data_IF_572220956319
#
_entry.id   IF_572220956319
#
_cell.length_a   1.000
_cell.length_b   1.000
_cell.length_c   1.000
_cell.angle_alpha   90.00
_cell.angle_beta   90.00
_cell.angle_gamma   90.00
#
_symmetry.space_group_name_H-M   'P 1'
#
loop_
_entity.id
_entity.type
_entity.pdbx_description
1 polymer ?
#
# COMPACT_ATOMS: atom_id res chain seq x y z
N UNK A 1 5.55 -6.14 -1.57
CA UNK A 1 5.69 -5.75 -3.44
C UNK A 1 5.75 -7.29 -3.90
N UNK A 2 5.70 -7.24 -5.30
CA UNK A 2 6.58 -8.81 -6.23
C UNK A 2 8.06 -8.94 -6.16
N UNK A 3 8.25 -9.87 -6.02
CA UNK A 3 9.77 -9.96 -6.06
C UNK A 3 10.15 -10.06 -8.13
N UNK A 4 11.25 -9.02 -8.39
CA UNK A 4 11.10 -9.00 -10.00
C UNK A 4 11.52 -10.28 -10.58
N UNK A 5 12.17 -11.20 -9.44
CA UNK A 5 13.03 -12.53 -9.58
C UNK A 5 12.34 -13.74 -10.07
N UNK A 6 11.48 -13.40 -8.93
CA UNK A 6 10.91 -14.41 -8.99
C UNK A 6 9.12 -14.60 -8.53
N UNK A 7 8.81 -13.51 -9.15
CA UNK A 7 7.04 -12.86 -9.16
C UNK A 7 6.76 -13.09 -7.76
N UNK A 8 7.11 -13.84 -6.05
CA UNK A 8 6.73 -14.06 -5.02
C UNK A 8 6.75 -12.58 -4.52
N UNK A 9 5.68 -12.55 -3.30
CA UNK A 9 5.78 -11.65 -2.40
C UNK A 9 7.12 -11.43 -1.31
N UNK A 10 7.22 -10.48 -1.06
CA UNK A 10 8.78 -10.05 -0.40
C UNK A 10 9.06 -8.30 -0.26
N UNK A 11 9.68 -8.29 0.96
CA UNK A 11 10.07 -6.92 0.95
C UNK A 11 11.56 -6.13 0.72
N UNK A 12 11.89 -5.27 -0.52
CA UNK A 12 12.99 -4.31 -0.61
C UNK A 12 13.74 -4.33 0.40
N UNK A 13 15.07 -4.83 0.60
CA UNK A 13 16.59 -4.81 1.29
C UNK A 13 17.68 -4.30 0.44
N UNK A 14 18.53 -4.26 0.84
CA UNK A 14 20.02 -4.01 1.14
C UNK A 14 20.88 -5.18 1.41
N UNK A 15 21.59 -5.61 1.28
CA UNK A 15 22.52 -6.86 1.47
C UNK A 15 24.09 -6.16 1.16
N UNK A 16 24.63 -6.00 2.30
CA UNK A 16 26.16 -6.20 2.07
C UNK A 16 26.91 -7.06 2.58
N UNK A 17 27.85 -7.55 1.54
CA UNK A 17 28.82 -8.28 1.68
C UNK A 17 29.88 -8.38 0.91
N UNK A 18 30.69 -9.47 2.14
CA UNK A 18 32.38 -8.68 2.17
C UNK A 18 33.19 -9.86 1.40
N UNK A 19 33.85 -9.91 0.32
CA UNK A 19 34.23 -11.09 -0.18
C UNK A 19 35.84 -10.96 -0.73
N UNK A 20 36.86 -12.16 -0.87
CA UNK A 20 38.24 -10.92 -1.16
C UNK A 20 38.68 -10.08 -0.98
N UNK A 21 38.44 -9.38 -0.08
CA UNK A 21 39.03 -7.89 0.46
C UNK A 21 37.70 -7.03 -0.39
N UNK A 22 36.85 -7.04 -1.03
CA UNK A 22 36.34 -6.18 -1.34
C UNK A 22 35.08 -6.35 -1.19
N UNK A 23 34.23 -5.08 -0.96
CA UNK A 23 32.54 -5.41 -0.51
C UNK A 23 31.81 -4.32 -1.75
N UNK A 24 31.03 -5.15 -1.67
CA UNK A 24 29.24 -5.54 -1.98
C UNK A 24 28.57 -4.89 -1.99
N UNK A 25 27.80 -4.22 -2.23
CA UNK A 25 26.19 -4.01 -2.36
C UNK A 25 25.55 -4.39 -2.73
N UNK A 26 24.43 -5.36 -2.47
CA UNK A 26 23.33 -5.49 -3.35
C UNK A 26 21.54 -4.95 -3.19
N UNK A 27 20.69 -4.90 -4.00
CA UNK A 27 19.43 -4.57 -4.41
C UNK A 27 19.21 -6.28 -3.91
N UNK A 28 18.34 -6.36 -2.85
CA UNK A 28 17.47 -7.64 -2.58
C UNK A 28 16.29 -8.05 -2.51
N UNK A 29 15.46 -8.53 -2.23
CA UNK A 29 13.74 -8.78 -1.71
C UNK A 29 14.08 -10.27 -0.81
N UNK A 30 13.77 -9.76 0.12
CA UNK A 30 13.62 -10.58 1.40
C UNK A 30 11.93 -11.48 1.34
N UNK A 31 11.66 -12.72 1.18
CA UNK A 31 10.73 -12.93 1.13
C UNK A 31 10.28 -13.82 2.76
N UNK A 32 8.75 -13.92 3.08
CA UNK A 32 8.32 -14.19 4.26
C UNK A 32 8.92 -15.60 4.73
N UNK A 33 9.28 -16.71 3.94
CA UNK A 33 9.68 -17.99 4.71
C UNK A 33 11.48 -17.89 4.61
N UNK A 34 12.15 -16.42 4.28
CA UNK A 34 13.29 -16.18 4.95
C UNK A 34 14.29 -16.44 3.67
N UNK A 35 13.53 -17.00 2.74
CA UNK A 35 14.82 -16.65 1.06
C UNK A 35 14.98 -15.38 0.70
N UNK A 36 15.91 -14.85 -0.18
CA UNK A 36 16.05 -13.69 -0.26
C UNK A 36 16.67 -14.12 -1.84
N UNK A 37 16.06 -13.08 -2.52
CA UNK A 37 16.90 -12.94 -3.97
C UNK A 37 17.46 -11.88 -4.37
N UNK A 38 18.74 -12.02 -4.77
CA UNK A 38 19.48 -10.80 -5.36
C UNK A 38 18.70 -10.34 -6.58
N UNK A 39 18.57 -8.95 -6.65
CA UNK A 39 17.87 -8.21 -7.72
C UNK A 39 18.85 -8.06 -8.65
N UNK A 40 19.89 -7.17 -8.05
CA UNK A 40 21.05 -5.84 -8.99
C UNK A 40 22.17 -5.79 -7.86
N UNK A 41 23.06 -6.00 -8.56
CA UNK A 41 24.23 -5.00 -7.87
C UNK A 41 24.73 -4.01 -7.90
N UNK A 42 24.29 -2.75 -6.84
CA UNK A 42 24.88 -2.07 -6.61
C UNK A 42 26.22 -1.20 -6.82
N UNK A 43 27.29 -2.51 -6.34
CA UNK A 43 28.61 -1.83 -6.71
C UNK A 43 28.79 -1.90 -7.98
N UNK A 44 28.44 -2.33 -9.37
CA UNK A 44 28.83 -2.56 -10.49
C UNK A 44 28.47 -0.88 -10.99
N UNK A 45 27.16 -0.24 -10.96
CA UNK A 45 26.66 0.74 -11.20
C UNK A 45 27.34 1.99 -11.43
N UNK A 46 28.35 1.66 -11.04
CA UNK A 46 29.64 3.24 -10.86
C UNK A 46 30.86 2.63 -11.14
N UNK A 47 30.93 2.23 -12.44
CA UNK A 47 32.22 2.50 -13.21
C UNK A 47 32.83 3.64 -13.27
N UNK A 48 32.25 4.44 -13.56
CA UNK A 48 32.32 5.58 -13.96
C UNK A 48 33.24 6.60 -12.49
N UNK A 49 32.74 6.48 -11.63
CA UNK A 49 32.90 7.07 -10.13
C UNK A 49 33.15 6.05 -9.18
N UNK A 50 34.59 6.08 -8.57
CA UNK A 50 34.89 5.35 -7.28
C UNK A 50 34.15 6.18 -6.17
N UNK A 51 32.50 5.45 -6.01
CA UNK A 51 31.47 5.93 -4.70
C UNK A 51 32.57 5.27 -3.74
N UNK A 52 33.42 5.58 -2.95
CA UNK A 52 33.57 5.66 -1.59
C UNK A 52 32.49 4.88 -0.62
N UNK A 53 32.77 4.19 0.14
CA UNK A 53 31.71 3.54 1.03
C UNK A 53 30.43 4.25 1.39
N UNK A 54 30.76 5.89 1.36
CA UNK A 54 29.63 6.55 1.81
C UNK A 54 28.52 7.21 0.14
N UNK A 55 29.10 6.58 -0.99
CA UNK A 55 28.38 6.73 -1.89
C UNK A 55 27.17 5.21 -2.08
N UNK A 56 27.94 4.36 -2.05
CA UNK A 56 27.36 2.77 -2.10
C UNK A 56 25.91 3.48 -0.73
N UNK A 57 26.20 3.77 -0.02
CA UNK A 57 25.30 3.82 1.39
C UNK A 57 24.25 4.47 0.87
N UNK A 58 24.72 5.91 0.08
CA UNK A 58 23.09 7.09 -0.61
C UNK A 58 22.84 6.31 -1.48
N UNK A 59 23.14 5.26 -2.16
CA UNK A 59 22.65 4.53 -3.62
C UNK A 59 21.48 3.67 -2.87
N UNK A 60 21.83 2.43 -1.60
CA UNK A 60 21.13 2.22 -0.99
C UNK A 60 19.78 2.62 -0.76
N UNK A 61 20.10 3.73 0.17
CA UNK A 61 19.33 4.55 1.10
C UNK A 61 18.22 5.23 0.38
N UNK A 62 18.96 5.68 -1.42
CA UNK A 62 17.80 5.96 -2.10
C UNK A 62 16.88 5.28 -2.35
N UNK A 63 17.63 3.58 -3.03
CA UNK A 63 16.61 2.47 -3.21
C UNK A 63 15.25 2.33 -2.28
N UNK A 64 16.14 2.61 -1.12
CA UNK A 64 14.66 2.16 0.27
C UNK A 64 13.95 3.06 0.49
N UNK A 65 14.25 4.63 0.31
CA UNK A 65 13.10 5.43 -0.17
C UNK A 65 12.27 5.31 -1.03
N UNK A 66 12.84 5.06 -2.40
CA UNK A 66 11.94 4.81 -3.78
C UNK A 66 11.02 3.75 -3.23
N UNK A 67 11.56 2.85 -2.55
CA UNK A 67 10.49 1.74 -2.51
C UNK A 67 9.30 1.78 -1.19
N UNK A 68 10.13 2.66 -0.17
CA UNK A 68 8.78 3.07 0.87
C UNK A 68 7.53 4.30 0.34
N UNK A 69 8.31 4.94 -1.02
CA UNK A 69 7.20 5.96 -1.67
C UNK A 69 6.03 5.02 -2.06
N UNK A 70 6.80 4.09 -2.96
CA UNK A 70 5.84 3.34 -3.41
C UNK A 70 4.34 2.39 -2.78
N UNK A 71 5.35 1.69 -1.27
CA UNK A 71 4.32 1.80 -0.66
C UNK A 71 3.39 2.43 -0.11
N UNK A 72 3.57 3.86 0.20
CA UNK A 72 2.63 4.71 0.26
C UNK A 72 1.80 5.20 -0.64
N UNK A 73 2.35 5.26 -1.70
CA UNK A 73 1.20 5.45 -2.82
C UNK A 73 0.10 4.30 -2.98
N UNK A 74 0.91 3.24 -2.73
CA UNK A 74 -0.71 2.13 -2.70
C UNK A 74 -1.08 2.26 -1.43
N UNK A 75 -0.70 2.19 -0.42
CA UNK A 75 -1.74 2.94 1.17
C UNK A 75 -2.38 3.71 0.72
N UNK A 76 -2.30 4.95 0.22
CA UNK A 76 -2.74 6.13 0.05
C UNK A 76 -4.28 6.01 -0.88
N UNK A 77 -3.83 4.98 -2.01
CA UNK A 77 -5.12 4.35 -3.49
C UNK A 77 -5.81 3.84 -2.14
N UNK A 78 -5.58 2.66 -1.52
CA UNK A 78 -6.15 1.69 -0.34
C UNK A 78 -7.07 2.75 0.50
N UNK A 79 -6.79 3.84 1.16
CA UNK A 79 -7.75 4.82 2.10
C UNK A 79 -8.48 5.14 1.08
N UNK A 80 -8.02 6.02 0.18
CA UNK A 80 -9.12 6.73 -1.08
C UNK A 80 -10.18 5.70 -0.91
N UNK A 81 -9.99 4.53 -1.92
CA UNK A 81 -11.12 3.43 -1.76
C UNK A 81 -12.33 3.21 -0.84
N UNK A 82 -11.37 3.57 -0.15
CA UNK A 82 -12.09 2.95 1.18
C UNK A 82 -13.10 3.83 2.00
N UNK A 83 -12.55 5.69 1.94
CA UNK A 83 -13.15 6.70 2.24
C UNK A 83 -14.38 6.77 1.37
N UNK A 84 -13.97 6.39 -0.04
CA UNK A 84 -15.21 6.48 -1.22
C UNK A 84 -16.23 5.47 -1.09
N UNK A 85 -15.95 4.26 -0.30
CA UNK A 85 -17.17 3.12 0.08
C UNK A 85 -17.65 3.45 1.25
N UNK A 86 -17.23 4.26 2.04
CA UNK A 86 -17.98 4.65 3.32
C UNK A 86 -18.53 5.58 2.67
N UNK A 87 -18.35 6.41 2.08
CA UNK A 87 -19.34 8.03 1.44
C UNK A 87 -20.59 6.98 1.01
N UNK A 88 -20.04 6.42 0.02
CA UNK A 88 -21.75 5.24 -0.66
C UNK A 88 -22.27 5.01 0.09
N UNK A 89 -21.95 3.97 1.21
CA UNK A 89 -22.27 3.22 2.42
C UNK A 89 -23.33 4.52 3.48
N UNK A 90 -22.80 5.47 3.52
CA UNK A 90 -23.79 6.70 4.29
C UNK A 90 -24.86 6.86 3.58
N UNK A 91 -24.62 7.54 2.22
CA UNK A 91 -25.60 7.93 1.60
C UNK A 91 -27.02 6.65 1.35
N UNK A 92 -26.01 5.67 1.52
CA UNK A 92 -27.16 4.66 1.21
C UNK A 92 -28.08 4.86 2.07
N UNK A 93 -27.61 4.48 3.76
CA UNK A 93 -27.87 4.60 5.13
C UNK A 93 -29.16 5.76 5.08
N UNK A 94 -29.02 6.80 4.61
CA UNK A 94 -29.49 8.29 4.34
C UNK A 94 -30.80 8.14 3.06
N UNK A 95 -30.76 7.56 2.51
CA UNK A 95 -31.80 7.51 1.64
C UNK A 95 -32.62 5.95 2.49
N UNK A 96 -32.33 5.18 3.20
CA UNK A 96 -33.14 4.25 3.54
C UNK A 96 -33.78 4.42 4.88
N UNK A 97 -33.13 5.85 5.44
CA UNK A 97 -33.59 6.37 6.84
C UNK A 97 -34.75 6.98 6.02
N UNK A 98 -34.69 8.12 4.88
CA UNK A 98 -35.03 8.81 4.47
C UNK A 98 -36.78 8.21 4.28
N UNK A 99 -36.59 6.95 3.07
CA UNK A 99 -37.73 5.93 2.45
C UNK A 99 -38.48 5.69 4.05
N UNK A 100 -37.52 4.88 4.92
CA UNK A 100 -38.41 4.43 6.13
C UNK A 100 -39.11 5.34 6.66
N UNK A 101 -38.82 6.74 6.84
CA UNK A 101 -39.55 7.54 7.70
C UNK A 101 -40.71 7.88 6.73
N UNK A 102 -40.98 8.27 5.36
CA UNK A 102 -42.03 8.65 4.52
C UNK A 102 -42.86 7.34 4.53
N UNK A 103 -42.51 6.03 4.95
CA UNK A 103 -43.40 4.78 4.69
C UNK A 103 -44.08 5.09 6.15
N UNK A 104 -43.26 4.81 7.13
CA UNK A 104 -44.14 4.94 8.63
C UNK A 104 -44.74 6.27 8.54
N UNK A 105 -44.50 7.53 8.28
CA UNK A 105 -45.66 8.70 8.18
C UNK A 105 -46.51 7.93 7.26
N UNK A 106 -47.07 7.48 6.07
CA UNK A 106 -48.18 7.19 4.95
C UNK A 106 -48.78 5.76 6.17
N UNK A 107 -48.19 5.18 7.07
CA UNK A 107 -48.33 3.82 7.66
C UNK A 107 -49.77 4.77 9.11
N UNK A 108 -49.13 5.58 9.95
CA UNK A 108 -49.56 6.35 10.31
C UNK A 108 -50.98 7.13 9.85
N UNK A 109 -50.71 7.78 8.58
CA UNK A 109 -51.65 8.27 8.40
C UNK A 109 -53.05 7.11 7.99
N UNK A 110 -52.89 6.35 7.58
CA UNK A 110 -53.91 5.47 7.23
C UNK A 110 -54.53 4.93 8.55
N UNK A 111 -54.16 5.06 9.42
CA UNK A 111 -54.70 4.61 10.71
C UNK A 111 -55.55 5.36 11.99
N UNK A 112 -55.77 6.75 11.29
CA UNK A 112 -57.00 7.45 12.19
C UNK A 112 -58.32 7.08 11.78
N UNK A 113 -58.77 6.65 12.47
CA UNK A 113 -60.30 5.89 12.55
C UNK A 113 -60.73 7.35 12.28
N UNK A 114 -62.25 7.21 11.20
CA UNK A 114 -62.99 7.99 11.18
C UNK A 114 -63.74 8.57 12.49
N UNK A 115 -63.67 9.97 12.49
CA UNK A 115 -64.24 10.21 13.67
C UNK A 115 -65.75 10.13 14.09
N UNK A 116 -66.03 10.03 15.04
CA UNK A 116 -67.64 9.13 15.10
C UNK A 116 -68.49 9.98 15.62
N UNK A 117 -69.04 10.52 14.48
CA UNK A 117 -70.09 11.76 14.57
C UNK A 117 -71.36 11.27 15.15
#
# INVERSE_FOLDING_TARGET
MRCPRCGREGKPAVKKVRSKGREYWYRVVRHPDGSVCIVERLSERGEGVAAGERGYELIAAAHLIDSLAEELAEYRRALRAAVEALAAATRIIELYSFGFAELTAKLASRREPPERA
#
